data_IF_315187321678
#
_entry.id   IF_315187321678
#
_cell.length_a   1.000
_cell.length_b   1.000
_cell.length_c   1.000
_cell.angle_alpha   90.00
_cell.angle_beta   90.00
_cell.angle_gamma   90.00
#
_symmetry.space_group_name_H-M   'P 1'
#
loop_
_entity.id
_entity.type
_entity.pdbx_description
1 polymer ?
#
# COMPACT_ATOMS: atom_id res chain seq x y z
N UNK A 1 -37.90 -20.81 -11.40
CA UNK A 1 -38.90 -21.86 -11.21
C UNK A 1 -38.72 -21.54 -9.04
N UNK A 2 -39.49 -21.01 -8.55
CA UNK A 2 -38.88 -21.36 -6.84
C UNK A 2 -38.69 -22.21 -6.67
N UNK A 3 -37.88 -22.55 -5.62
CA UNK A 3 -38.17 -22.92 -4.03
C UNK A 3 -37.47 -22.42 -2.69
N UNK A 4 -38.53 -21.53 -2.63
CA UNK A 4 -37.96 -21.16 -0.90
C UNK A 4 -38.13 -22.04 0.04
N UNK A 5 -37.16 -22.16 1.35
CA UNK A 5 -37.03 -22.99 2.19
C UNK A 5 -36.88 -22.23 3.88
N UNK A 6 -38.40 -21.96 4.11
CA UNK A 6 -38.49 -20.90 5.23
C UNK A 6 -38.51 -22.36 6.31
N UNK A 7 -37.56 -22.00 7.45
CA UNK A 7 -37.61 -23.05 8.56
C UNK A 7 -37.27 -21.75 9.76
N UNK A 8 -38.76 -21.59 10.01
CA UNK A 8 -38.58 -20.70 11.50
C UNK A 8 -37.88 -21.35 12.72
N UNK A 9 -37.75 -20.48 14.01
CA UNK A 9 -37.89 -21.30 14.96
C UNK A 9 -36.86 -22.40 15.99
N UNK A 10 -35.67 -21.58 16.42
CA UNK A 10 -35.76 -21.86 17.85
C UNK A 10 -35.54 -20.15 18.56
N UNK A 11 -36.07 -20.01 19.16
CA UNK A 11 -35.66 -18.98 20.09
C UNK A 11 -34.86 -19.15 21.11
N UNK A 12 -33.52 -18.74 21.31
CA UNK A 12 -32.97 -19.22 22.23
C UNK A 12 -32.23 -17.84 22.74
N UNK A 13 -32.11 -17.23 23.88
CA UNK A 13 -32.03 -16.23 24.01
C UNK A 13 -30.71 -16.27 25.35
N UNK A 14 -29.29 -15.98 24.80
CA UNK A 14 -28.29 -15.96 26.33
C UNK A 14 -27.51 -15.03 25.51
N UNK A 15 -27.61 -13.67 25.99
CA UNK A 15 -26.63 -13.31 27.58
C UNK A 15 -25.61 -13.03 26.67
N UNK A 16 -24.88 -11.90 26.51
CA UNK A 16 -23.60 -11.91 27.16
C UNK A 16 -22.63 -12.28 26.35
N UNK A 17 -21.70 -12.00 25.27
CA UNK A 17 -20.63 -11.38 24.78
C UNK A 17 -20.83 -10.43 23.69
N UNK A 18 -20.83 -8.44 24.08
CA UNK A 18 -21.02 -7.65 23.55
C UNK A 18 -19.56 -7.60 22.90
N UNK A 19 -18.89 -8.19 22.07
CA UNK A 19 -17.72 -8.51 21.07
C UNK A 19 -17.41 -6.66 20.74
N UNK A 20 -16.71 -6.37 21.97
CA UNK A 20 -15.59 -5.18 22.49
C UNK A 20 -14.82 -5.76 21.09
N UNK A 21 -15.49 -5.01 19.76
CA UNK A 21 -14.51 -4.83 19.14
C UNK A 21 -13.29 -3.94 19.16
N UNK A 22 -12.11 -4.53 19.91
CA UNK A 22 -11.01 -3.10 20.24
C UNK A 22 -10.58 -2.92 18.84
N UNK A 23 -11.54 -1.90 18.87
CA UNK A 23 -10.31 -1.15 17.18
C UNK A 23 -9.01 -1.34 18.21
N UNK A 24 -8.20 -2.26 17.13
CA UNK A 24 -6.72 -2.41 18.06
C UNK A 24 -6.06 -0.40 17.18
N UNK A 25 -5.75 -0.32 18.34
CA UNK A 25 -5.53 1.37 18.62
C UNK A 25 -4.17 1.63 17.58
N UNK A 26 -4.49 1.90 16.24
CA UNK A 26 -3.47 2.13 15.80
C UNK A 26 -2.68 3.58 15.69
N UNK A 27 -1.51 2.77 16.49
CA UNK A 27 -0.45 4.06 16.98
C UNK A 27 0.43 4.15 15.36
N UNK A 28 0.20 4.89 14.80
CA UNK A 28 0.83 5.23 13.65
C UNK A 28 1.63 6.44 14.03
N UNK A 29 2.64 6.06 13.76
CA UNK A 29 3.80 7.64 13.90
C UNK A 29 4.14 7.99 12.75
N UNK A 30 3.54 8.76 12.73
CA UNK A 30 3.79 9.99 11.33
C UNK A 30 4.42 10.02 11.19
N UNK A 31 6.02 9.95 11.38
CA UNK A 31 7.14 10.45 10.91
C UNK A 31 7.73 9.18 10.39
N UNK A 32 7.60 7.71 11.43
CA UNK A 32 7.60 6.35 10.37
C UNK A 32 7.25 6.19 8.61
N UNK A 33 6.22 6.28 8.67
CA UNK A 33 5.19 6.48 7.78
C UNK A 33 5.31 7.40 6.55
N UNK A 34 6.02 8.70 7.14
CA UNK A 34 6.91 9.60 6.13
C UNK A 34 8.26 9.43 5.71
N UNK A 35 9.16 8.95 6.45
CA UNK A 35 10.18 7.64 6.26
C UNK A 35 10.07 6.45 5.23
N UNK A 36 9.18 5.77 5.45
CA UNK A 36 8.93 4.35 4.77
C UNK A 36 8.47 4.66 3.69
N UNK A 37 7.68 5.81 3.44
CA UNK A 37 7.46 6.46 1.64
C UNK A 37 8.41 7.11 1.07
N UNK A 38 9.29 7.85 1.42
CA UNK A 38 10.93 7.96 1.27
C UNK A 38 11.39 6.68 0.54
N UNK A 39 11.69 5.74 1.77
CA UNK A 39 12.62 4.80 1.33
C UNK A 39 12.27 4.23 0.15
N UNK A 40 10.48 3.79 -0.13
CA UNK A 40 9.64 3.15 -1.10
C UNK A 40 10.07 4.45 -2.34
N UNK A 41 10.13 4.80 -2.98
CA UNK A 41 10.32 6.20 -3.59
C UNK A 41 11.85 6.20 -3.49
N UNK A 42 12.68 5.78 -3.34
CA UNK A 42 14.03 5.73 -3.25
C UNK A 42 14.23 4.36 -3.90
N UNK A 43 14.17 3.38 -2.65
CA UNK A 43 14.18 2.27 -3.80
C UNK A 43 13.34 1.52 -4.95
N UNK A 44 12.31 2.76 -5.79
CA UNK A 44 11.52 2.39 -6.80
C UNK A 44 12.69 3.31 -7.77
N UNK A 45 13.59 4.68 -7.72
CA UNK A 45 14.60 5.20 -8.24
C UNK A 45 15.68 3.67 -8.56
N UNK A 46 16.34 3.61 -7.43
CA UNK A 46 16.79 2.73 -7.82
C UNK A 46 17.01 1.41 -8.40
N UNK A 47 15.57 0.79 -8.21
CA UNK A 47 15.81 -0.14 -9.18
C UNK A 47 15.27 0.11 -10.36
N UNK A 48 14.47 0.99 -10.69
CA UNK A 48 14.24 1.67 -12.03
C UNK A 48 15.55 2.03 -12.90
N UNK A 49 16.56 2.20 -12.20
CA UNK A 49 18.41 2.41 -12.55
C UNK A 49 19.03 0.87 -13.10
N UNK A 50 19.01 0.06 -12.09
CA UNK A 50 19.38 -1.28 -12.07
C UNK A 50 19.15 -1.89 -13.06
N UNK A 51 17.29 -1.74 -13.25
CA UNK A 51 16.78 -2.44 -14.30
C UNK A 51 16.80 -2.33 -16.03
N UNK A 52 17.61 -1.03 -16.46
CA UNK A 52 17.73 -0.31 -17.19
C UNK A 52 19.43 -0.48 -17.08
N UNK A 53 20.33 -0.09 -16.27
CA UNK A 53 21.47 -0.67 -16.54
C UNK A 53 21.74 -2.37 -17.00
N UNK A 54 21.20 -3.15 -16.43
CA UNK A 54 21.14 -4.60 -16.95
C UNK A 54 20.30 -4.84 -17.77
N UNK A 55 19.26 -4.45 -18.38
CA UNK A 55 19.14 -4.13 -19.97
C UNK A 55 19.88 -4.29 -20.96
N UNK A 56 20.35 -2.89 -20.50
CA UNK A 56 21.63 -2.26 -21.62
C UNK A 56 22.79 -3.22 -21.57
N UNK A 57 23.07 -3.53 -20.74
CA UNK A 57 24.60 -4.68 -20.72
C UNK A 57 24.54 -6.18 -21.16
N UNK A 58 22.87 -6.40 -21.10
CA UNK A 58 22.37 -7.88 -21.57
C UNK A 58 22.65 -7.45 -23.52
N UNK A 59 21.82 -6.70 -24.04
CA UNK A 59 21.70 -6.21 -24.89
C UNK A 59 22.90 -5.85 -25.70
N UNK A 60 23.89 -5.01 -25.40
CA UNK A 60 25.42 -5.13 -25.75
C UNK A 60 25.80 -6.76 -25.87
N UNK A 61 25.76 -7.31 -24.48
CA UNK A 61 26.49 -8.61 -25.01
C UNK A 61 26.27 -9.25 -25.69
N UNK A 62 24.96 -9.29 -26.27
CA UNK A 62 24.42 -10.21 -27.33
C UNK A 62 24.03 -9.56 -28.76
N UNK A 63 24.64 -8.56 -29.15
CA UNK A 63 24.62 -7.59 -30.22
C UNK A 63 25.48 -8.92 -31.56
N UNK A 64 26.32 -9.80 -30.94
CA UNK A 64 26.74 -11.06 -31.98
C UNK A 64 25.57 -12.22 -32.01
N UNK A 65 24.46 -12.28 -31.29
CA UNK A 65 23.56 -12.90 -31.27
C UNK A 65 22.60 -13.14 -32.67
N UNK A 66 22.18 -14.08 -33.18
CA UNK A 66 21.41 -14.24 -34.63
C UNK A 66 20.48 -14.95 -34.99
N UNK A 67 19.85 -15.02 -35.55
CA UNK A 67 18.40 -15.94 -35.76
C UNK A 67 18.00 -16.02 -34.53
N UNK A 68 16.84 -17.35 -33.80
CA UNK A 68 16.20 -18.01 -32.93
C UNK A 68 16.64 -17.32 -31.72
N UNK A 69 18.13 -17.26 -31.34
CA UNK A 69 18.51 -17.34 -30.13
C UNK A 69 18.37 -15.65 -29.87
N UNK A 70 18.70 -14.90 -31.06
CA UNK A 70 18.44 -13.30 -30.72
C UNK A 70 16.87 -13.24 -30.51
N UNK A 71 16.04 -13.38 -31.15
CA UNK A 71 14.63 -13.35 -31.00
C UNK A 71 13.84 -13.84 -29.88
N UNK A 72 14.54 -14.91 -28.95
CA UNK A 72 14.07 -15.54 -27.91
C UNK A 72 14.81 -14.23 -26.80
N UNK A 73 15.76 -13.95 -27.11
CA UNK A 73 16.41 -12.89 -26.16
C UNK A 73 15.30 -12.07 -25.95
N UNK A 74 15.10 -11.21 -27.35
CA UNK A 74 14.69 -9.64 -27.36
C UNK A 74 13.59 -10.12 -26.59
N UNK A 75 12.32 -11.43 -26.97
CA UNK A 75 11.42 -11.68 -26.37
C UNK A 75 11.45 -11.62 -24.64
N UNK A 76 12.68 -12.37 -24.27
CA UNK A 76 12.30 -12.41 -22.70
C UNK A 76 13.13 -11.15 -22.05
N UNK A 77 13.96 -10.22 -22.59
CA UNK A 77 14.26 -8.58 -22.25
C UNK A 77 12.87 -7.90 -22.02
N UNK A 78 12.23 -8.11 -23.26
CA UNK A 78 10.69 -7.89 -23.36
C UNK A 78 9.88 -7.73 -22.10
N UNK A 79 9.77 -8.91 -21.86
CA UNK A 79 8.64 -9.57 -20.43
C UNK A 79 9.48 -9.17 -19.33
N UNK A 80 11.23 -9.32 -18.82
CA UNK A 80 11.95 -8.68 -17.88
C UNK A 80 11.31 -6.76 -17.75
N UNK A 81 11.20 -6.14 -18.76
CA UNK A 81 11.52 -4.78 -18.53
C UNK A 81 9.91 -4.73 -18.35
N UNK A 82 8.75 -5.19 -18.91
CA UNK A 82 7.59 -5.26 -18.40
C UNK A 82 7.18 -5.53 -17.14
N UNK A 83 7.99 -6.73 -16.66
CA UNK A 83 7.97 -7.23 -14.97
C UNK A 83 8.27 -5.81 -13.73
N UNK A 84 9.61 -5.63 -14.69
CA UNK A 84 10.63 -4.12 -13.87
C UNK A 84 9.24 -3.52 -13.84
N UNK A 85 9.13 -3.14 -14.72
CA UNK A 85 7.75 -1.64 -14.83
C UNK A 85 7.11 -1.96 -13.76
N UNK A 86 6.33 -2.98 -13.82
CA UNK A 86 4.75 -3.32 -12.89
C UNK A 86 5.36 -3.19 -11.33
N UNK A 87 6.58 -4.07 -11.48
CA UNK A 87 7.12 -4.12 -10.53
C UNK A 87 8.29 -2.53 -9.28
N UNK A 88 8.44 -1.78 -10.14
CA UNK A 88 9.07 -0.48 -9.30
C UNK A 88 7.69 0.26 -10.07
N UNK A 89 6.81 0.71 -10.66
CA UNK A 89 5.51 1.26 -10.45
C UNK A 89 4.90 0.77 -9.26
N UNK A 90 4.73 -0.18 -9.01
CA UNK A 90 4.15 -0.81 -7.26
C UNK A 90 4.80 -0.36 -6.18
N UNK A 91 5.87 0.14 -6.14
CA UNK A 91 6.29 0.85 -5.19
C UNK A 91 6.45 2.30 -5.30
N UNK A 92 6.60 2.76 -5.98
CA UNK A 92 5.55 4.34 -6.78
C UNK A 92 4.29 4.37 -6.19
N UNK A 93 3.44 3.43 -6.76
CA UNK A 93 2.10 3.55 -6.29
C UNK A 93 2.31 3.65 -4.15
N UNK A 94 2.66 2.90 -4.06
CA UNK A 94 2.77 2.44 -2.21
C UNK A 94 3.40 3.60 -1.89
N UNK A 95 4.41 4.26 -2.23
CA UNK A 95 5.10 5.11 -1.27
C UNK A 95 4.20 6.59 -1.83
N UNK A 96 3.16 6.85 -2.51
CA UNK A 96 2.21 7.39 -2.62
C UNK A 96 0.95 7.43 -1.86
N UNK A 97 0.56 6.10 -1.93
CA UNK A 97 -0.26 5.62 -0.86
C UNK A 97 0.28 5.96 0.68
N UNK A 98 1.28 5.71 0.95
CA UNK A 98 2.07 6.10 2.16
C UNK A 98 1.45 7.53 2.49
N UNK A 99 2.48 8.23 1.85
CA UNK A 99 2.29 9.73 1.76
C UNK A 99 1.13 10.25 2.23
N UNK A 100 0.10 9.61 1.24
CA UNK A 100 -1.12 10.44 0.99
C UNK A 100 -2.06 10.11 2.59
N UNK A 101 -2.19 9.15 2.80
CA UNK A 101 -2.55 8.41 4.39
C UNK A 101 -1.93 9.07 5.46
N UNK A 102 -0.63 9.12 5.17
CA UNK A 102 0.05 10.16 6.75
C UNK A 102 -0.21 11.29 6.57
N UNK A 103 -0.42 12.26 5.32
CA UNK A 103 -1.12 13.54 5.40
C UNK A 103 -2.50 13.72 6.25
N UNK A 104 -3.52 12.49 5.30
CA UNK A 104 -4.69 12.48 6.26
C UNK A 104 -4.32 11.96 7.77
N UNK A 105 -4.06 11.20 8.28
CA UNK A 105 -3.51 11.17 9.73
C UNK A 105 -3.35 12.13 10.34
N UNK A 106 -2.13 13.12 9.88
CA UNK A 106 -1.61 14.19 10.64
C UNK A 106 -2.95 15.44 10.58
N UNK A 107 -3.69 15.37 9.77
CA UNK A 107 -4.71 16.29 9.78
C UNK A 107 -5.78 16.26 10.78
N UNK A 108 -6.26 15.01 10.93
CA UNK A 108 -7.53 14.14 12.08
C UNK A 108 -7.00 14.26 13.06
N UNK A 109 -5.38 14.21 13.54
CA UNK A 109 -5.41 13.79 14.99
C UNK A 109 -4.94 15.54 15.01
N UNK A 110 -4.27 16.61 14.61
CA UNK A 110 -4.30 17.93 14.31
C UNK A 110 -5.53 18.60 14.82
N UNK A 111 -6.57 18.33 14.12
CA UNK A 111 -8.04 18.52 14.16
C UNK A 111 -8.79 17.82 15.78
N UNK A 112 -8.43 16.53 15.84
CA UNK A 112 -8.81 16.44 17.02
C UNK A 112 -8.33 16.64 18.63
N UNK A 113 -7.01 17.32 18.52
CA UNK A 113 -6.15 17.62 19.63
C UNK A 113 -6.89 19.34 19.48
N UNK A 114 -7.34 20.15 18.84
CA UNK A 114 -8.25 21.10 18.99
C UNK A 114 -9.63 21.01 19.50
N UNK A 115 -10.03 20.29 18.89
CA UNK A 115 -11.27 19.86 19.77
C UNK A 115 -11.46 19.65 20.83
N UNK A 116 -10.52 18.86 21.24
CA UNK A 116 -10.13 18.52 22.81
C UNK A 116 -9.85 19.69 23.80
N UNK A 117 -8.84 20.69 22.99
CA UNK A 117 -8.56 21.61 23.75
C UNK A 117 -9.18 22.52 24.25
N UNK A 118 -10.58 22.66 23.13
CA UNK A 118 -10.99 23.57 22.83
C UNK A 118 -12.41 23.07 24.02
N UNK A 119 -12.61 21.74 24.16
CA UNK A 119 -13.74 21.03 24.89
C UNK A 119 -12.98 20.91 26.38
N UNK A 120 -11.97 21.16 26.57
CA UNK A 120 -11.57 21.30 28.10
C UNK A 120 -11.16 22.70 28.30
N UNK A 121 -11.15 24.08 27.38
CA UNK A 121 -11.37 24.91 28.02
C UNK A 121 -12.95 25.59 27.96
N UNK A 122 -13.43 24.91 27.99
CA UNK A 122 -15.03 25.04 28.09
C UNK A 122 -15.55 24.45 29.14
N UNK A 123 -14.87 23.56 29.56
CA UNK A 123 -14.94 22.38 31.14
C UNK A 123 -13.94 23.26 32.38
N UNK A 124 -13.27 24.44 32.37
CA UNK A 124 -12.74 24.99 33.29
C UNK A 124 -13.08 26.47 33.84
N UNK A 125 -13.76 26.61 33.00
CA UNK A 125 -15.01 28.36 33.36
C UNK A 125 -16.37 27.49 34.39
N UNK A 126 -15.76 27.06 35.82
CA UNK A 126 -17.02 26.74 36.67
C UNK A 126 -16.19 27.32 38.02
#
# INVERSE_FOLDING_TARGET
MFRCRRMGSAARTLAGTRGYVMADELSANFTDMQVSARQLADWHGDSTQVFEAGHAEISSAASGWVGNSQAALHTALAKMRGSASRLTGRLDDHSADIAAGSGEYHDVDHGSGENITRSGRTHLKI
#
